data_IF_523052314026
#
_entry.id   IF_523052314026
#
_cell.length_a   1.000
_cell.length_b   1.000
_cell.length_c   1.000
_cell.angle_alpha   90.00
_cell.angle_beta   90.00
_cell.angle_gamma   90.00
#
_symmetry.space_group_name_H-M   'P 1'
#
loop_
_entity.id
_entity.type
_entity.pdbx_description
1 polymer ?
#
# COMPACT_ATOMS: atom_id res chain seq x y z
N UNK A 1 -20.71 62.04 -4.86
CA UNK A 1 -19.75 61.08 -4.49
C UNK A 1 -20.41 60.59 -3.19
N UNK A 2 -21.18 61.05 -2.44
CA UNK A 2 -22.40 60.12 -1.85
C UNK A 2 -22.98 58.92 -2.01
N UNK A 3 -23.27 58.96 -3.11
CA UNK A 3 -24.56 58.06 -3.94
C UNK A 3 -23.41 57.10 -4.25
N UNK A 4 -22.26 57.14 -5.05
CA UNK A 4 -21.32 56.16 -5.20
C UNK A 4 -20.86 55.61 -4.14
N UNK A 5 -20.44 55.95 -3.03
CA UNK A 5 -19.91 55.60 -1.76
C UNK A 5 -21.10 54.52 -1.24
N UNK A 6 -22.23 55.20 -1.24
CA UNK A 6 -23.23 53.71 -0.58
C UNK A 6 -23.62 53.05 -1.60
N UNK A 7 -23.44 53.41 -2.89
CA UNK A 7 -23.49 52.04 -3.92
C UNK A 7 -22.32 50.75 -3.50
N UNK A 8 -20.92 51.32 -3.14
CA UNK A 8 -20.13 50.50 -3.21
C UNK A 8 -20.34 49.85 -1.81
N UNK A 9 -20.63 50.64 -0.03
CA UNK A 9 -20.96 49.89 0.77
C UNK A 9 -21.84 49.23 0.38
N UNK A 10 -23.03 49.18 0.03
CA UNK A 10 -24.41 47.95 -0.36
C UNK A 10 -23.79 46.85 -1.25
N UNK A 11 -22.97 47.15 -2.39
CA UNK A 11 -22.31 45.69 -2.95
C UNK A 11 -21.58 44.88 -2.27
N UNK A 12 -20.69 45.66 -1.19
CA UNK A 12 -20.11 45.11 0.03
C UNK A 12 -20.84 44.36 0.51
N UNK A 13 -22.00 44.79 1.25
CA UNK A 13 -22.67 43.69 2.06
C UNK A 13 -23.90 42.71 1.26
N UNK A 14 -23.94 42.87 -0.06
CA UNK A 14 -24.25 41.50 -1.10
C UNK A 14 -23.14 40.57 -0.75
N UNK A 15 -21.81 40.79 -0.97
CA UNK A 15 -20.43 40.07 -0.95
C UNK A 15 -20.18 39.28 0.29
N UNK A 16 -20.76 39.84 1.21
CA UNK A 16 -20.71 39.24 2.81
C UNK A 16 -21.75 37.97 2.72
N UNK A 17 -21.95 37.37 2.09
CA UNK A 17 -22.21 35.99 1.98
C UNK A 17 -21.22 35.10 2.87
N UNK A 18 -21.48 35.18 4.37
CA UNK A 18 -20.49 34.62 5.06
C UNK A 18 -20.92 32.74 4.40
N UNK A 19 -20.07 31.90 5.25
CA UNK A 19 -20.35 30.34 5.05
C UNK A 19 -21.33 29.80 6.01
N UNK A 20 -22.42 29.61 5.00
CA UNK A 20 -23.87 29.16 5.61
C UNK A 20 -23.59 27.43 5.86
N UNK A 21 -22.19 27.12 5.45
CA UNK A 21 -22.01 25.66 5.50
C UNK A 21 -21.78 24.63 6.63
N UNK A 22 -21.23 25.71 7.87
CA UNK A 22 -20.79 25.18 9.07
C UNK A 22 -21.69 24.32 9.78
N UNK A 23 -21.06 22.99 10.32
CA UNK A 23 -21.27 22.11 10.92
C UNK A 23 -20.79 22.14 12.01
N UNK A 24 -21.17 21.67 13.02
CA UNK A 24 -20.63 22.03 14.49
C UNK A 24 -19.91 20.26 14.55
N UNK A 25 -18.77 20.66 15.67
CA UNK A 25 -18.04 19.13 15.53
C UNK A 25 -18.77 17.58 16.54
N UNK A 26 -19.99 18.63 17.44
CA UNK A 26 -20.88 17.79 18.29
C UNK A 26 -22.01 17.06 17.28
N UNK A 27 -22.44 17.82 16.39
CA UNK A 27 -23.10 17.56 15.28
C UNK A 27 -23.41 16.36 14.57
N UNK A 28 -21.92 15.93 14.10
CA UNK A 28 -21.25 15.31 13.24
C UNK A 28 -20.11 13.92 13.65
N UNK A 29 -20.84 12.63 13.18
CA UNK A 29 -20.09 11.59 13.85
C UNK A 29 -18.58 11.23 12.70
N UNK A 30 -17.65 11.80 12.68
CA UNK A 30 -16.60 11.71 12.29
C UNK A 30 -16.35 10.09 11.90
N UNK A 31 -16.47 9.68 10.31
CA UNK A 31 -15.79 8.28 10.31
C UNK A 31 -14.42 7.90 9.92
N UNK A 32 -13.83 7.88 10.92
CA UNK A 32 -12.16 7.68 10.85
C UNK A 32 -11.70 6.07 10.05
N UNK A 33 -12.01 4.95 10.36
CA UNK A 33 -12.18 3.82 9.64
C UNK A 33 -13.71 3.57 8.93
N UNK A 34 -13.72 2.92 7.95
CA UNK A 34 -14.59 2.73 7.16
C UNK A 34 -13.82 0.83 7.31
N UNK A 35 -14.58 -0.83 7.63
CA UNK A 35 -14.68 -1.15 7.51
C UNK A 35 -15.47 -1.99 6.65
N UNK A 36 -15.43 -2.86 5.25
CA UNK A 36 -16.18 -3.26 4.17
C UNK A 36 -16.11 -4.60 4.04
N UNK A 37 -16.69 -5.91 4.26
CA UNK A 37 -16.81 -6.67 4.69
C UNK A 37 -18.21 -7.91 4.17
N UNK A 38 -17.94 -9.42 3.38
CA UNK A 38 -19.45 -10.18 3.33
C UNK A 38 -19.33 -11.38 4.54
N UNK A 39 -20.77 -11.64 4.84
CA UNK A 39 -21.03 -12.20 5.97
C UNK A 39 -20.91 -13.67 4.89
N UNK A 40 -21.33 -15.12 6.01
CA UNK A 40 -21.49 -15.82 5.37
C UNK A 40 -22.23 -16.24 4.43
N UNK A 41 -23.51 -15.56 4.41
CA UNK A 41 -24.61 -15.63 3.08
C UNK A 41 -24.61 -14.51 2.18
N UNK A 42 -23.15 -13.98 2.21
CA UNK A 42 -22.85 -13.15 0.69
C UNK A 42 -23.51 -11.06 1.12
N UNK A 43 -24.14 -10.92 2.52
CA UNK A 43 -24.69 -10.31 2.76
C UNK A 43 -23.40 -8.91 2.94
N UNK A 44 -23.17 -7.62 2.62
CA UNK A 44 -22.42 -6.69 2.76
C UNK A 44 -23.10 -6.00 4.50
N UNK A 45 -21.54 -6.45 4.53
CA UNK A 45 -21.17 -5.78 6.35
C UNK A 45 -20.32 -4.45 6.22
N UNK A 46 -20.73 -3.25 6.83
CA UNK A 46 -19.88 -2.13 6.86
C UNK A 46 -19.99 -1.83 8.14
N UNK A 47 -18.72 -1.57 8.73
CA UNK A 47 -18.37 -0.90 9.67
C UNK A 47 -18.14 0.44 10.02
N UNK A 48 -17.98 1.25 10.71
CA UNK A 48 -17.33 2.90 11.12
C UNK A 48 -16.60 2.88 12.45
N UNK A 49 -15.70 3.37 12.33
CA UNK A 49 -14.82 3.43 13.92
C UNK A 49 -15.22 5.42 14.00
N UNK A 50 -15.62 5.77 14.73
CA UNK A 50 -15.73 7.55 14.76
C UNK A 50 -15.04 8.15 16.73
N UNK A 51 -14.40 9.14 16.53
CA UNK A 51 -14.15 9.67 17.76
C UNK A 51 -15.30 10.28 18.70
N UNK A 52 -15.48 9.86 19.71
CA UNK A 52 -16.21 10.57 20.95
C UNK A 52 -15.83 11.80 21.30
N UNK A 53 -16.63 12.55 21.32
CA UNK A 53 -15.95 14.23 21.37
C UNK A 53 -16.67 14.66 23.28
N UNK A 54 -17.39 13.66 23.59
CA UNK A 54 -17.77 13.74 25.12
C UNK A 54 -16.58 13.79 26.19
N UNK A 55 -16.34 14.67 26.92
CA UNK A 55 -15.36 14.90 27.67
C UNK A 55 -15.36 13.97 29.40
N UNK A 56 -16.51 12.99 29.25
CA UNK A 56 -16.66 12.58 30.53
C UNK A 56 -16.81 11.10 29.58
N UNK A 57 -16.89 10.63 28.74
CA UNK A 57 -16.80 9.45 28.05
C UNK A 57 -15.74 8.92 28.44
N UNK A 58 -15.12 7.56 29.21
CA UNK A 58 -14.14 6.65 29.39
C UNK A 58 -13.75 6.02 28.17
N UNK A 59 -14.48 5.77 27.31
CA UNK A 59 -14.51 4.90 25.83
C UNK A 59 -14.52 6.41 24.86
N UNK A 60 -13.35 6.68 24.12
CA UNK A 60 -13.16 7.80 23.62
C UNK A 60 -13.30 7.60 22.02
N UNK A 61 -13.75 6.94 21.36
CA UNK A 61 -14.08 5.90 20.05
C UNK A 61 -15.45 4.84 20.28
N UNK A 62 -16.14 5.10 19.29
CA UNK A 62 -17.22 4.80 18.86
C UNK A 62 -17.35 3.73 17.79
N UNK A 63 -17.49 2.18 17.59
CA UNK A 63 -17.51 1.33 16.90
C UNK A 63 -19.07 0.93 16.64
N UNK A 64 -19.11 0.71 15.58
CA UNK A 64 -20.71 0.15 14.97
C UNK A 64 -20.44 -0.52 13.41
N UNK A 65 -21.56 -1.80 13.02
CA UNK A 65 -21.78 -2.47 12.30
C UNK A 65 -22.32 -2.88 11.81
N UNK A 66 -23.14 -2.66 10.64
CA UNK A 66 -24.79 -2.82 9.86
C UNK A 66 -24.63 -3.75 8.81
N UNK A 67 -25.57 -4.86 8.91
CA UNK A 67 -25.87 -5.20 7.53
C UNK A 67 -26.67 -4.18 6.28
N UNK A 68 -26.42 -3.88 5.15
CA UNK A 68 -26.93 -2.47 4.25
C UNK A 68 -26.70 -3.32 2.87
N UNK A 69 -27.47 -2.93 2.01
CA UNK A 69 -27.69 -3.18 0.74
C UNK A 69 -26.05 -2.24 0.21
N UNK A 70 -26.11 -1.33 0.22
CA UNK A 70 -25.03 -0.83 -0.26
C UNK A 70 -24.46 0.44 1.11
N UNK A 71 -22.61 1.03 0.36
CA UNK A 71 -22.33 1.66 1.78
C UNK A 71 -23.12 3.33 1.91
N UNK A 72 -23.84 3.40 0.96
CA UNK A 72 -24.66 4.61 1.09
C UNK A 72 -25.58 4.39 2.07
N UNK A 73 -26.27 3.11 2.04
CA UNK A 73 -27.77 3.23 3.00
C UNK A 73 -27.04 2.90 4.57
N UNK A 74 -25.91 2.22 4.47
CA UNK A 74 -25.29 1.90 5.78
C UNK A 74 -24.95 3.19 6.43
N UNK A 75 -24.88 4.60 5.76
CA UNK A 75 -25.00 5.83 6.49
C UNK A 75 -26.12 6.05 7.16
N UNK A 76 -27.23 6.13 6.74
CA UNK A 76 -28.38 6.21 7.40
C UNK A 76 -29.03 5.27 8.38
N UNK A 77 -28.33 4.17 8.10
CA UNK A 77 -28.16 3.14 9.33
C UNK A 77 -27.48 3.64 10.65
N UNK A 78 -26.48 4.21 10.26
CA UNK A 78 -25.38 4.47 11.29
C UNK A 78 -25.97 5.69 12.17
N UNK A 79 -27.07 6.36 11.14
CA UNK A 79 -27.42 8.09 11.54
C UNK A 79 -28.70 7.67 12.47
N UNK A 80 -29.18 6.20 12.88
CA UNK A 80 -29.82 5.93 13.35
C UNK A 80 -29.34 4.99 14.87
N UNK A 81 -27.77 5.18 15.22
CA UNK A 81 -27.29 4.74 16.32
C UNK A 81 -26.34 5.51 16.70
N UNK A 82 -25.82 6.55 15.94
CA UNK A 82 -24.91 7.68 16.51
C UNK A 82 -25.57 8.57 16.43
N UNK A 83 -25.27 9.23 17.87
CA UNK A 83 -25.84 10.70 17.91
C UNK A 83 -25.76 11.77 17.06
N UNK A 84 -25.50 11.79 15.92
CA UNK A 84 -24.51 12.38 15.06
C UNK A 84 -24.67 12.37 13.17
N UNK A 85 -24.66 13.36 13.09
CA UNK A 85 -24.89 13.06 11.38
C UNK A 85 -23.28 11.95 11.03
N UNK A 86 -23.49 11.23 10.11
CA UNK A 86 -21.76 10.73 9.72
C UNK A 86 -21.61 10.89 8.56
N UNK A 87 -19.94 11.85 8.50
CA UNK A 87 -19.36 12.62 7.60
C UNK A 87 -18.04 11.70 8.08
N UNK A 88 -18.32 11.03 6.04
CA UNK A 88 -16.74 10.08 5.65
C UNK A 88 -15.49 11.30 5.17
N UNK A 89 -15.81 12.79 5.83
CA UNK A 89 -14.77 13.35 5.14
C UNK A 89 -13.10 13.32 5.67
N UNK A 90 -13.52 12.92 7.30
CA UNK A 90 -12.02 12.45 7.56
C UNK A 90 -11.77 11.09 7.89
N UNK A 91 -12.03 10.32 7.23
CA UNK A 91 -11.92 8.84 6.96
C UNK A 91 -10.70 8.66 6.42
N UNK A 92 -9.70 7.86 7.59
CA UNK A 92 -7.92 7.99 6.92
C UNK A 92 -7.63 6.40 6.62
N UNK A 93 -8.30 5.28 6.75
CA UNK A 93 -8.68 3.97 6.36
C UNK A 93 -9.60 3.11 5.94
N UNK A 94 -9.31 2.32 5.37
CA UNK A 94 -10.40 1.37 4.41
C UNK A 94 -9.95 0.45 4.72
N UNK A 95 -10.73 -0.66 5.61
CA UNK A 95 -10.17 -1.88 5.77
C UNK A 95 -11.26 -2.80 4.83
N UNK A 96 -10.93 -3.15 3.69
CA UNK A 96 -11.47 -4.49 2.63
C UNK A 96 -11.25 -5.54 3.64
N UNK A 97 -12.26 -6.83 3.78
CA UNK A 97 -12.15 -7.97 4.13
C UNK A 97 -11.53 -8.80 2.93
N UNK A 98 -10.78 -9.73 2.86
CA UNK A 98 -10.27 -10.60 1.65
C UNK A 98 -11.30 -11.49 1.20
N UNK A 99 -12.86 -11.90 2.05
CA UNK A 99 -13.59 -12.62 1.65
C UNK A 99 -14.38 -11.55 0.26
N UNK A 100 -14.60 -9.96 0.40
CA UNK A 100 -15.08 -8.89 -0.49
C UNK A 100 -14.21 -8.83 -1.67
N UNK A 101 -12.60 -9.04 -1.28
CA UNK A 101 -11.89 -9.02 -2.24
C UNK A 101 -11.60 -9.71 -3.20
N UNK A 102 -11.91 -11.15 -3.21
CA UNK A 102 -12.32 -12.02 -3.72
C UNK A 102 -13.63 -11.99 -4.96
N UNK A 103 -14.34 -11.09 -4.73
CA UNK A 103 -15.50 -10.85 -5.79
C UNK A 103 -15.38 -9.83 -6.71
N UNK A 104 -15.48 -10.05 -8.02
CA UNK A 104 -15.58 -8.83 -8.96
C UNK A 104 -16.09 -8.01 -8.36
N UNK A 105 -15.85 -6.50 -8.96
CA UNK A 105 -16.77 -5.16 -8.72
C UNK A 105 -16.79 -4.72 -7.31
N UNK A 106 -15.94 -5.65 -6.15
CA UNK A 106 -16.00 -4.99 -4.87
C UNK A 106 -15.56 -3.42 -5.20
N UNK A 107 -14.54 -2.86 -5.94
CA UNK A 107 -14.44 -1.69 -5.94
C UNK A 107 -15.17 -0.32 -5.88
N UNK A 108 -16.93 -1.09 -6.32
CA UNK A 108 -18.11 -0.69 -6.60
C UNK A 108 -18.43 0.02 -5.05
N UNK A 109 -18.29 -0.24 -4.21
CA UNK A 109 -18.78 0.23 -2.62
C UNK A 109 -17.91 1.26 -2.64
N UNK A 110 -16.10 1.35 -2.92
CA UNK A 110 -16.30 2.70 -3.18
C UNK A 110 -16.40 4.06 -3.78
N UNK A 111 -16.97 3.81 -4.86
CA UNK A 111 -17.91 4.61 -5.49
C UNK A 111 -18.02 5.79 -4.54
N UNK A 112 -19.03 6.12 -3.92
CA UNK A 112 -19.14 7.00 -2.80
C UNK A 112 -17.84 8.10 -3.01
N UNK A 113 -16.51 7.77 -2.31
CA UNK A 113 -15.78 8.50 -2.12
C UNK A 113 -14.99 9.05 -2.99
N UNK A 114 -15.02 8.69 -4.58
CA UNK A 114 -15.07 9.28 -5.34
C UNK A 114 -15.74 10.50 -6.08
N UNK A 115 -17.07 10.11 -5.90
CA UNK A 115 -18.27 10.96 -6.28
C UNK A 115 -18.43 12.29 -5.46
N UNK A 116 -18.43 12.12 -4.18
CA UNK A 116 -18.71 13.00 -3.23
C UNK A 116 -17.23 14.15 -3.00
N UNK A 117 -17.49 15.38 -3.23
CA UNK A 117 -15.99 15.99 -3.18
C UNK A 117 -15.69 16.74 -1.73
N UNK A 118 -16.54 16.27 -0.98
CA UNK A 118 -16.21 16.52 0.93
C UNK A 118 -15.36 15.13 1.00
N UNK A 119 -15.69 14.23 0.38
CA UNK A 119 -14.52 13.13 0.74
C UNK A 119 -12.99 13.17 0.65
N UNK A 120 -12.22 12.20 1.27
CA UNK A 120 -10.38 12.46 1.32
C UNK A 120 -10.19 11.32 0.28
N UNK A 121 -9.55 10.95 -0.43
CA UNK A 121 -8.77 9.91 -1.45
C UNK A 121 -7.35 10.09 -0.68
N UNK A 122 -7.29 10.67 -0.05
CA UNK A 122 -5.81 10.69 0.75
C UNK A 122 -5.95 9.13 1.73
N UNK A 123 -7.16 8.28 2.11
CA UNK A 123 -7.13 7.30 2.79
C UNK A 123 -6.29 6.57 2.63
N UNK A 124 -5.76 5.40 3.64
CA UNK A 124 -5.11 4.31 2.97
C UNK A 124 -6.43 3.17 3.09
N UNK A 125 -5.80 2.52 1.92
CA UNK A 125 -6.91 1.64 1.69
C UNK A 125 -6.06 0.17 2.41
N UNK A 126 -6.65 -0.94 3.27
CA UNK A 126 -5.88 -2.35 3.66
C UNK A 126 -6.93 -2.74 3.48
N UNK A 127 -6.52 -4.31 2.63
CA UNK A 127 -6.68 -5.60 3.05
C UNK A 127 -6.77 -6.37 4.67
N UNK A 128 -7.44 -7.11 5.02
CA UNK A 128 -7.80 -7.68 6.04
C UNK A 128 -8.02 -9.30 5.69
N UNK A 129 -7.04 -9.85 6.17
CA UNK A 129 -6.83 -11.19 6.28
C UNK A 129 -7.63 -12.12 7.14
N UNK A 130 -8.73 -11.81 7.51
CA UNK A 130 -9.89 -12.51 8.13
C UNK A 130 -11.41 -11.34 8.08
N UNK A 131 -11.77 -11.87 9.03
CA UNK A 131 -12.99 -10.80 9.48
C UNK A 131 -12.57 -9.50 9.42
N UNK A 132 -13.24 -8.33 9.00
CA UNK A 132 -12.64 -6.94 9.09
C UNK A 132 -13.15 -6.72 11.13
N UNK A 133 -14.44 -7.37 11.26
CA UNK A 133 -14.49 -7.00 12.67
C UNK A 133 -13.85 -7.30 13.87
N UNK A 134 -12.42 -8.39 13.45
CA UNK A 134 -12.01 -8.63 14.16
C UNK A 134 -10.47 -7.93 14.68
N UNK A 135 -10.71 -6.80 13.11
CA UNK A 135 -9.60 -5.37 13.28
C UNK A 135 -10.19 -4.57 13.80
N UNK A 136 -11.67 -3.92 13.45
CA UNK A 136 -12.03 -2.56 13.54
C UNK A 136 -12.62 -3.02 15.21
N UNK A 137 -13.72 -3.85 15.98
CA UNK A 137 -13.60 -4.06 17.28
C UNK A 137 -12.59 -4.06 18.40
N UNK A 138 -10.98 -4.19 17.71
CA UNK A 138 -9.74 -4.28 18.25
C UNK A 138 -9.41 -2.80 19.34
N UNK A 139 -9.91 -3.01 20.91
CA UNK A 139 -9.17 -2.26 21.42
C UNK A 139 -8.21 -2.27 22.44
N UNK A 140 -6.67 -1.84 21.92
CA UNK A 140 -5.36 -2.09 22.52
C UNK A 140 -5.84 -1.20 23.49
N UNK A 141 -5.99 -1.25 25.42
CA UNK A 141 -5.77 -0.72 26.41
C UNK A 141 -5.03 0.42 26.70
N UNK A 142 -3.44 -0.32 26.15
CA UNK A 142 -1.85 0.52 26.38
C UNK A 142 -1.78 1.39 25.16
N UNK A 143 -2.33 1.20 24.39
CA UNK A 143 -2.17 2.07 22.84
C UNK A 143 -2.68 3.63 22.42
N UNK A 144 -2.77 4.04 21.62
CA UNK A 144 -3.39 5.12 20.75
C UNK A 144 -4.87 4.45 20.30
N UNK A 145 -6.08 5.21 20.09
CA UNK A 145 -7.38 5.20 19.96
C UNK A 145 -7.09 4.33 18.48
N UNK A 146 -7.86 3.33 17.32
CA UNK A 146 -7.79 2.26 17.14
C UNK A 146 -6.80 3.29 15.43
N UNK A 147 -7.90 4.25 14.72
CA UNK A 147 -7.34 5.00 13.56
C UNK A 147 -6.10 5.54 13.86
N UNK A 148 -5.51 5.84 14.92
CA UNK A 148 -4.41 5.85 15.04
C UNK A 148 -3.41 5.15 15.20
N UNK A 149 -3.70 4.09 15.66
CA UNK A 149 -2.93 3.08 15.73
C UNK A 149 -2.25 2.35 14.64
N UNK A 150 -3.95 2.25 13.53
CA UNK A 150 -3.67 1.07 12.09
C UNK A 150 -2.99 2.38 11.48
N UNK A 151 -3.07 3.87 11.24
CA UNK A 151 -2.15 4.62 10.44
C UNK A 151 -0.76 4.92 11.26
N UNK A 152 -0.56 5.01 12.11
CA UNK A 152 0.60 4.74 12.30
C UNK A 152 1.54 3.30 12.31
N UNK A 153 0.65 2.08 12.33
CA UNK A 153 1.05 0.95 12.17
C UNK A 153 1.83 0.60 10.26
N UNK A 154 0.24 0.88 9.72
CA UNK A 154 0.76 1.12 8.11
C UNK A 154 1.97 2.31 7.87
N UNK A 155 1.75 3.16 8.48
CA UNK A 155 2.95 4.54 7.75
C UNK A 155 4.21 3.84 8.29
N UNK A 156 4.33 3.30 9.56
CA UNK A 156 5.56 2.76 9.98
C UNK A 156 5.92 1.38 9.21
N UNK A 157 5.08 -0.03 8.89
CA UNK A 157 5.47 -0.64 8.41
C UNK A 157 6.09 -0.64 7.05
N UNK A 158 5.42 0.59 5.92
CA UNK A 158 5.85 1.17 4.50
C UNK A 158 7.37 2.12 4.46
N UNK A 159 7.71 2.55 5.66
CA UNK A 159 8.34 3.41 5.93
C UNK A 159 9.89 2.11 6.32
N UNK A 160 9.37 0.82 6.46
CA UNK A 160 10.44 -0.12 6.47
C UNK A 160 10.42 -1.22 5.37
N UNK A 161 9.99 -0.42 4.18
CA UNK A 161 9.81 -1.48 2.86
C UNK A 161 8.32 -2.70 3.66
N UNK A 162 8.08 -3.15 4.46
CA UNK A 162 7.15 -4.64 4.81
C UNK A 162 6.23 -4.05 3.72
N UNK A 163 5.24 -2.97 3.68
CA UNK A 163 4.19 -2.86 2.62
C UNK A 163 4.51 -1.77 2.39
N UNK A 164 3.37 -1.58 1.01
CA UNK A 164 3.16 -0.50 0.23
C UNK A 164 2.17 0.53 1.04
N UNK A 165 1.80 1.89 1.20
CA UNK A 165 0.99 2.64 1.62
C UNK A 165 -0.29 3.46 0.70
N UNK A 166 -0.66 2.44 -0.06
CA UNK A 166 -1.99 3.20 -1.19
C UNK A 166 -3.10 3.54 -0.41
N UNK A 167 -3.59 4.81 -1.55
CA UNK A 167 -4.16 5.24 -0.93
C UNK A 167 -5.49 5.25 -1.62
N UNK A 168 -6.47 5.72 -1.33
CA UNK A 168 -8.20 5.51 -2.73
C UNK A 168 -7.65 6.33 -4.05
N UNK A 169 -6.93 6.86 -3.81
CA UNK A 169 -6.84 8.30 -4.78
C UNK A 169 -5.32 6.86 -6.05
N UNK A 170 -4.55 6.55 -5.32
CA UNK A 170 -3.11 5.83 -6.01
C UNK A 170 -3.98 4.42 -6.38
N UNK A 171 -5.15 3.56 -5.47
CA UNK A 171 -5.74 2.89 -5.70
C UNK A 171 -6.36 3.08 -7.50
N UNK A 172 -6.64 3.86 -7.47
CA UNK A 172 -7.74 4.21 -8.72
C UNK A 172 -7.13 4.79 -9.85
N UNK A 173 -6.45 4.84 -9.73
CA UNK A 173 -4.67 5.21 -10.68
C UNK A 173 -3.99 3.97 -11.14
N UNK A 174 -4.17 3.10 -10.04
CA UNK A 174 -3.55 1.82 -10.18
C UNK A 174 -4.34 0.67 -11.16
N UNK A 175 -5.26 1.07 -11.02
CA UNK A 175 -6.83 0.21 -11.37
C UNK A 175 -6.99 0.98 -13.09
N UNK A 176 -6.88 2.43 -13.48
CA UNK A 176 -7.45 2.91 -14.85
C UNK A 176 -6.06 2.30 -15.60
N UNK A 177 -4.77 2.10 -14.76
CA UNK A 177 -3.93 1.95 -15.42
C UNK A 177 -3.54 0.80 -16.27
N UNK A 178 -3.51 0.16 -17.43
CA UNK A 178 -3.65 -1.28 -18.22
C UNK A 178 -2.35 -2.08 -17.84
N UNK A 179 -1.22 -1.26 -17.71
CA UNK A 179 0.28 -1.60 -17.71
C UNK A 179 0.53 -1.82 -15.87
N UNK A 180 -0.36 -1.83 -14.76
CA UNK A 180 -0.06 -1.86 -13.69
C UNK A 180 -1.18 -2.64 -13.07
N UNK A 181 -0.85 -3.78 -11.91
CA UNK A 181 -1.43 -4.80 -11.35
C UNK A 181 -1.55 -3.74 -9.94
N UNK A 182 -3.07 -3.47 -9.56
CA UNK A 182 -3.24 -2.56 -7.88
C UNK A 182 -2.39 -3.58 -6.55
N UNK A 183 -2.07 -2.71 -6.03
CA UNK A 183 -1.48 -3.35 -4.45
C UNK A 183 -1.79 -2.40 -3.15
N UNK A 184 -2.25 -3.25 -2.48
CA UNK A 184 -2.48 -2.51 -1.27
C UNK A 184 -2.11 -3.01 0.27
N UNK A 185 -2.10 -2.36 1.18
CA UNK A 185 -1.25 -3.42 2.52
C UNK A 185 -2.01 -4.33 3.10
N UNK A 186 -1.19 -5.80 3.24
CA UNK A 186 -2.31 -6.69 3.99
C UNK A 186 -2.29 -6.87 5.41
N UNK A 187 -3.65 -6.60 6.01
CA UNK A 187 -3.11 -7.13 7.87
C UNK A 187 -3.86 -8.49 8.28
N UNK A 188 -3.69 -8.96 9.44
CA UNK A 188 -4.03 -9.90 10.14
C UNK A 188 -3.62 -9.05 11.49
N UNK A 189 -5.47 -10.02 11.96
CA UNK A 189 -5.57 -10.08 13.44
C UNK A 189 -5.04 -11.00 13.99
N UNK A 190 -4.00 -11.24 15.09
CA UNK A 190 -3.77 -12.33 15.41
C UNK A 190 -4.11 -11.98 16.99
N UNK A 191 -3.19 -12.15 18.53
CA UNK A 191 -2.84 -11.47 19.43
C UNK A 191 -3.32 -9.98 19.04
N UNK A 192 -2.26 -9.54 18.24
CA UNK A 192 -1.75 -7.95 17.92
C UNK A 192 -2.78 -7.95 16.41
N UNK A 193 -2.66 -6.69 15.74
CA UNK A 193 -3.00 -6.35 14.69
C UNK A 193 -1.19 -6.37 14.11
N UNK A 194 -1.20 -7.26 12.73
CA UNK A 194 0.10 -7.36 12.17
C UNK A 194 -0.13 -7.32 10.65
N UNK A 195 1.05 -5.94 10.30
CA UNK A 195 1.11 -6.06 9.05
C UNK A 195 1.57 -7.33 8.43
N UNK A 196 1.14 -7.85 7.37
CA UNK A 196 1.46 -9.41 6.46
C UNK A 196 2.27 -9.16 5.48
N UNK A 197 2.25 -7.97 4.86
CA UNK A 197 2.75 -7.39 3.81
C UNK A 197 1.88 -7.12 2.42
N UNK A 198 2.07 -7.18 1.72
CA UNK A 198 1.03 -6.76 0.40
C UNK A 198 0.14 -7.38 -0.62
N UNK A 199 -0.88 -7.29 -0.70
CA UNK A 199 -1.60 -7.72 -1.30
C UNK A 199 -1.74 -7.40 -2.71
N UNK A 200 -1.71 -8.12 -3.60
CA UNK A 200 -2.38 -8.07 -5.57
C UNK A 200 -3.19 -8.18 -5.61
N UNK A 201 -3.84 -7.08 -6.61
CA UNK A 201 -4.95 -7.57 -7.17
C UNK A 201 -4.95 -7.93 -8.52
N UNK A 202 -5.31 -8.57 -9.18
CA UNK A 202 -5.87 -8.84 -10.46
C UNK A 202 -6.41 -7.50 -11.18
N UNK A 203 -6.23 -7.75 -12.98
CA UNK A 203 -6.83 -6.83 -13.60
C UNK A 203 -8.45 -6.29 -13.21
N UNK A 204 -8.64 -7.30 -12.27
CA UNK A 204 -10.32 -7.37 -12.14
C UNK A 204 -10.49 -6.48 -10.60
N UNK A 205 -9.46 -5.99 -10.28
CA UNK A 205 -9.29 -5.84 -8.45
C UNK A 205 -9.22 -7.01 -7.91
N UNK A 206 -9.16 -8.44 -8.08
CA UNK A 206 -9.70 -9.34 -7.08
C UNK A 206 -8.15 -9.45 -6.49
N UNK A 207 -8.60 -10.16 -5.07
CA UNK A 207 -7.10 -10.62 -4.53
C UNK A 207 -6.66 -12.02 -5.02
N UNK A 208 -5.38 -11.81 -5.91
CA UNK A 208 -4.85 -12.72 -6.14
C UNK A 208 -3.72 -13.45 -5.32
N UNK A 209 -3.15 -12.83 -4.44
CA UNK A 209 -1.82 -13.29 -3.74
C UNK A 209 -1.40 -11.89 -2.56
N UNK A 210 -0.28 -12.65 -1.71
CA UNK A 210 0.54 -11.49 -0.89
C UNK A 210 1.83 -11.84 -0.96
N UNK A 211 2.70 -10.65 -0.96
CA UNK A 211 4.04 -10.90 -1.28
C UNK A 211 4.32 -10.50 0.30
N UNK A 212 4.92 -11.45 1.19
CA UNK A 212 5.66 -11.29 2.47
C UNK A 212 6.88 -9.74 2.42
N UNK A 213 7.16 -9.42 3.34
CA UNK A 213 7.79 -8.40 3.50
C UNK A 213 8.72 -8.46 3.14
N UNK A 214 9.80 -9.39 2.72
CA UNK A 214 11.34 -9.36 2.25
C UNK A 214 10.66 -9.79 0.37
N UNK A 215 10.12 -9.84 0.14
CA UNK A 215 8.87 -10.03 -1.59
C UNK A 215 8.38 -8.50 -1.75
N UNK A 216 8.53 -7.28 -0.70
CA UNK A 216 7.93 -6.24 -1.03
C UNK A 216 8.90 -5.80 -1.10
N UNK A 217 9.53 -5.36 -0.05
CA UNK A 217 11.28 -4.95 -0.72
C UNK A 217 11.97 -4.95 -1.81
N UNK A 218 11.72 -6.25 -2.72
CA UNK A 218 12.35 -6.04 -3.76
C UNK A 218 11.70 -5.67 -4.95
N UNK A 219 10.12 -5.95 -4.89
CA UNK A 219 8.74 -5.38 -5.17
C UNK A 219 8.96 -3.56 -5.83
N UNK A 220 8.92 -2.76 -4.30
CA UNK A 220 9.40 -1.66 -4.06
C UNK A 220 10.94 -0.78 -5.01
N UNK A 221 12.18 -1.75 -5.03
CA UNK A 221 12.99 -1.57 -5.19
C UNK A 221 12.92 -1.70 -7.12
N UNK A 222 12.15 -2.48 -7.71
CA UNK A 222 11.42 -2.96 -9.44
C UNK A 222 10.92 -1.67 -9.81
N UNK A 223 9.82 -1.47 -8.66
CA UNK A 223 8.29 0.18 -8.99
C UNK A 223 9.46 1.14 -8.87
N UNK A 224 11.19 1.42 -8.36
CA UNK A 224 11.63 2.86 -7.96
C UNK A 224 11.23 3.45 -7.10
N UNK A 225 10.16 2.77 -6.48
CA UNK A 225 9.98 3.65 -5.01
C UNK A 225 11.05 3.15 -3.59
N UNK A 226 12.38 3.67 -3.84
CA UNK A 226 13.21 4.16 -3.20
C UNK A 226 13.58 4.60 -1.90
N UNK A 227 12.29 5.02 -1.34
CA UNK A 227 12.68 5.85 -0.12
C UNK A 227 12.04 4.69 1.42
N UNK A 228 12.32 5.26 2.20
CA UNK A 228 12.54 5.15 3.52
C UNK A 228 13.64 3.77 3.67
N UNK A 229 13.62 2.91 4.71
CA UNK A 229 14.69 2.19 5.06
C UNK A 229 14.51 1.13 3.96
N UNK A 230 15.53 -0.01 3.74
CA UNK A 230 15.29 -1.33 2.73
C UNK A 230 16.90 -1.86 3.41
N UNK A 231 16.39 -2.54 4.92
CA UNK A 231 17.41 -3.54 5.69
C UNK A 231 16.97 -4.91 5.27
N UNK A 232 17.58 -5.85 4.92
CA UNK A 232 18.03 -6.98 4.57
C UNK A 232 18.63 -7.90 5.42
N UNK A 233 18.09 -9.16 5.58
CA UNK A 233 18.58 -10.18 6.57
C UNK A 233 18.70 -11.81 5.72
N UNK A 234 19.98 -12.21 5.05
CA UNK A 234 19.81 -13.32 4.46
C UNK A 234 21.32 -13.99 4.50
N UNK A 235 20.80 -15.47 4.37
CA UNK A 235 21.86 -16.49 3.90
C UNK A 235 22.58 -16.35 2.78
N UNK A 236 24.08 -15.99 2.82
CA UNK A 236 24.64 -16.02 1.65
C UNK A 236 26.10 -16.91 1.72
N UNK A 237 26.38 -17.56 0.99
CA UNK A 237 27.77 -18.60 0.62
C UNK A 237 28.68 -17.93 0.51
N UNK A 238 29.59 -17.98 1.16
CA UNK A 238 31.18 -17.22 1.00
C UNK A 238 31.71 -18.35 0.67
N UNK A 239 31.99 -19.76 1.30
CA UNK A 239 32.33 -20.65 1.09
C UNK A 239 31.76 -21.87 0.39
N UNK A 240 32.70 -22.34 -0.44
CA UNK A 240 31.68 -23.45 -1.29
C UNK A 240 31.45 -24.65 -0.52
N UNK A 241 31.71 -25.04 0.76
CA UNK A 241 31.91 -26.15 1.58
C UNK A 241 31.21 -25.99 2.65
N UNK A 242 31.01 -25.14 2.82
CA UNK A 242 30.34 -24.84 4.43
C UNK A 242 28.70 -25.50 4.41
N UNK A 243 28.78 -26.40 5.50
CA UNK A 243 27.29 -26.77 5.27
C UNK A 243 26.48 -25.72 6.46
N UNK A 244 27.13 -25.00 7.18
CA UNK A 244 26.17 -23.71 7.40
C UNK A 244 26.42 -22.33 6.65
N UNK A 245 25.24 -22.11 7.21
CA UNK A 245 24.11 -20.43 6.06
C UNK A 245 25.17 -19.57 6.75
N UNK A 246 26.07 -18.62 6.33
CA UNK A 246 26.80 -17.43 6.61
C UNK A 246 25.33 -16.39 6.85
N UNK A 247 24.86 -16.15 8.00
CA UNK A 247 23.93 -14.90 7.71
C UNK A 247 24.41 -13.41 7.92
N UNK A 248 23.95 -12.62 7.27
CA UNK A 248 24.06 -11.32 7.18
C UNK A 248 23.18 -10.33 6.87
N UNK A 249 23.16 -9.43 8.11
CA UNK A 249 22.17 -8.41 7.77
C UNK A 249 23.04 -7.34 7.16
N UNK A 250 22.31 -6.01 6.55
CA UNK A 250 22.72 -4.57 5.82
C UNK A 250 21.89 -4.30 5.87
N UNK A 251 21.79 -2.83 5.73
CA UNK A 251 20.73 -1.90 4.48
C UNK A 251 21.13 -1.12 3.18
N UNK A 252 20.82 -0.84 2.43
CA UNK A 252 20.67 -0.83 1.13
C UNK A 252 20.48 0.73 1.34
N UNK A 253 21.40 1.69 0.62
CA UNK A 253 20.72 3.08 0.69
C UNK A 253 21.41 3.86 -0.76
N UNK A 254 21.12 4.99 -1.17
CA UNK A 254 21.07 5.02 -2.64
C UNK A 254 20.79 4.24 -3.56
N UNK A 255 20.24 3.28 -3.60
CA UNK A 255 19.39 2.60 -4.69
C UNK A 255 19.01 3.36 -5.99
N UNK A 256 19.55 2.94 -7.19
CA UNK A 256 19.57 3.53 -8.50
C UNK A 256 18.92 2.10 -9.37
N UNK A 257 17.74 2.26 -10.04
CA UNK A 257 17.33 1.40 -10.77
C UNK A 257 17.10 2.13 -12.15
N UNK A 258 17.35 1.10 -13.50
CA UNK A 258 17.52 1.67 -14.49
C UNK A 258 16.93 0.26 -15.75
N UNK A 259 15.91 0.48 -16.34
CA UNK A 259 15.04 -0.45 -16.72
C UNK A 259 15.16 -0.27 -18.27
N UNK A 260 15.61 -1.34 -19.33
CA UNK A 260 15.23 -0.77 -20.74
C UNK A 260 14.14 -1.89 -21.26
N UNK A 261 13.19 -1.13 -22.15
CA UNK A 261 12.44 -2.50 -22.84
C UNK A 261 12.32 -2.21 -23.82
N UNK A 262 12.37 -3.94 -24.78
CA UNK A 262 12.50 -3.91 -26.46
C UNK A 262 11.68 -4.81 -26.98
N UNK A 263 11.49 -5.12 -27.91
CA UNK A 263 10.38 -6.10 -28.28
C UNK A 263 11.34 -7.07 -29.33
N UNK A 264 10.98 -8.36 -29.08
CA UNK A 264 12.07 -9.26 -30.41
C UNK A 264 11.21 -10.64 -29.99
N UNK A 265 9.78 -10.51 -30.91
CA UNK A 265 9.09 -11.40 -30.63
C UNK A 265 7.99 -11.88 -29.55
N UNK A 266 8.65 -11.27 -27.85
CA UNK A 266 8.06 -10.72 -27.10
C UNK A 266 9.02 -9.75 -26.38
N UNK A 267 8.31 -9.43 -25.41
CA UNK A 267 8.99 -7.93 -24.38
C UNK A 267 10.07 -8.51 -23.51
N UNK A 268 11.07 -7.75 -23.60
CA UNK A 268 11.78 -7.87 -23.30
C UNK A 268 12.53 -6.78 -22.08
N UNK A 269 12.55 -7.06 -20.50
CA UNK A 269 12.89 -5.60 -20.17
C UNK A 269 14.14 -6.42 -19.20
N UNK A 270 15.35 -5.71 -19.45
CA UNK A 270 16.38 -5.38 -18.73
C UNK A 270 16.93 -4.39 -17.48
N UNK A 271 16.87 -5.39 -16.34
CA UNK A 271 16.65 -4.03 -15.11
C UNK A 271 18.14 -4.24 -14.32
N UNK A 272 18.88 -3.36 -14.51
CA UNK A 272 20.08 -2.46 -13.39
C UNK A 272 19.67 -2.20 -12.36
N UNK A 273 19.93 -2.86 -11.11
CA UNK A 273 20.02 -2.44 -9.93
C UNK A 273 21.74 -2.02 -9.22
N UNK A 274 21.21 -0.93 -8.69
CA UNK A 274 22.51 -0.29 -8.29
C UNK A 274 22.36 0.06 -7.00
N UNK A 275 22.96 -0.62 -5.86
CA UNK A 275 22.70 -0.12 -4.46
C UNK A 275 24.30 0.01 -3.51
N UNK A 276 24.24 0.68 -2.53
CA UNK A 276 25.49 0.98 -1.36
C UNK A 276 24.56 0.37 -0.58
N UNK A 277 25.37 -0.51 0.12
CA UNK A 277 25.14 -0.88 1.62
C UNK A 277 25.83 -0.69 2.50
N UNK A 278 25.11 -0.53 3.75
CA UNK A 278 25.93 -0.63 4.81
C UNK A 278 25.76 -1.90 6.07
N UNK A 279 26.32 -2.52 6.31
CA UNK A 279 26.90 -3.98 7.38
C UNK A 279 26.20 -3.70 8.65
N UNK A 280 24.85 -4.33 9.12
CA UNK A 280 25.14 -4.13 10.47
C UNK A 280 25.18 -4.98 11.22
N UNK A 281 25.06 -6.01 10.84
CA UNK A 281 25.77 -7.57 11.56
C UNK A 281 26.06 -8.98 10.55
N UNK A 282 26.79 -9.48 10.90
CA UNK A 282 27.91 -10.80 10.36
C UNK A 282 27.62 -11.42 11.32
N UNK A 283 26.87 -13.58 11.59
CA UNK A 283 27.55 -14.52 12.38
C UNK A 283 28.37 -15.15 11.56
N UNK A 284 29.52 -14.56 11.24
CA UNK A 284 30.40 -15.36 10.55
C UNK A 284 31.83 -14.60 10.63
N UNK A 285 32.98 -15.16 10.75
CA UNK A 285 34.19 -14.59 10.81
C UNK A 285 34.72 -14.35 9.38
N UNK A 286 34.74 -13.11 8.87
CA UNK A 286 35.44 -12.70 7.41
C UNK A 286 36.20 -11.44 7.61
N UNK A 287 37.04 -11.21 6.54
CA UNK A 287 37.79 -9.87 6.37
C UNK A 287 37.14 -9.29 5.81
N UNK A 288 36.18 -8.59 6.03
CA UNK A 288 35.47 -7.31 4.96
C UNK A 288 36.62 -5.87 4.32
N UNK A 289 37.37 -5.80 4.66
CA UNK A 289 38.37 -4.63 4.45
C UNK A 289 39.58 -5.51 3.27
N UNK A 290 39.63 -6.50 3.61
CA UNK A 290 40.16 -7.35 2.30
C UNK A 290 39.58 -7.79 1.25
N UNK A 291 38.26 -8.85 1.28
CA UNK A 291 37.44 -9.50 0.55
C UNK A 291 36.23 -8.67 0.46
N UNK A 292 35.92 -7.67 0.31
CA UNK A 292 34.62 -6.63 0.10
C UNK A 292 34.14 -7.25 -1.42
N UNK A 293 34.80 -7.47 -2.12
CA UNK A 293 34.36 -7.99 -3.68
C UNK A 293 33.76 -9.69 -3.37
N UNK A 294 34.56 -10.06 -2.56
CA UNK A 294 33.68 -11.63 -2.69
C UNK A 294 32.49 -11.58 -2.07
N UNK A 295 32.53 -10.51 -0.69
CA UNK A 295 31.45 -10.64 -0.11
C UNK A 295 30.23 -9.72 -1.29
N UNK A 296 30.03 -8.93 -1.73
CA UNK A 296 29.65 -8.16 -2.69
C UNK A 296 29.24 -9.04 -3.70
N UNK A 297 29.71 -9.85 -4.28
CA UNK A 297 29.66 -11.45 -5.35
C UNK A 297 28.29 -11.98 -4.42
N UNK A 298 28.33 -12.65 -3.36
CA UNK A 298 27.87 -13.54 -2.68
C UNK A 298 26.31 -12.80 -2.35
N UNK A 299 26.17 -11.85 -2.11
CA UNK A 299 25.33 -10.85 -1.69
C UNK A 299 24.50 -10.48 -3.49
N UNK A 300 24.98 -10.15 -4.03
CA UNK A 300 24.41 -9.74 -5.78
C UNK A 300 24.06 -11.19 -6.21
N UNK A 301 24.70 -12.40 -6.31
CA UNK A 301 23.80 -13.66 -6.61
C UNK A 301 23.04 -14.01 -5.90
N UNK A 302 23.29 -13.40 -4.27
CA UNK A 302 21.41 -13.66 -3.62
C UNK A 302 20.37 -12.93 -3.99
N UNK A 303 20.49 -11.90 -4.33
CA UNK A 303 19.82 -10.78 -4.52
C UNK A 303 18.93 -11.43 -5.94
N UNK A 304 19.90 -11.25 -6.82
CA UNK A 304 19.60 -11.84 -8.20
C UNK A 304 18.46 -12.90 -7.96
N UNK A 305 19.12 -14.13 -7.29
CA UNK A 305 18.11 -15.09 -7.16
C UNK A 305 16.58 -14.96 -6.09
N UNK A 306 16.44 -13.83 -5.47
CA UNK A 306 15.53 -13.37 -4.99
C UNK A 306 14.71 -12.87 -5.74
N UNK A 307 14.95 -12.06 -6.59
CA UNK A 307 14.74 -10.82 -7.84
C UNK A 307 13.86 -11.85 -8.83
N UNK A 308 14.98 -12.72 -9.32
CA UNK A 308 14.62 -13.74 -10.09
C UNK A 308 13.06 -14.47 -9.27
N UNK A 309 12.74 -14.67 -8.44
CA UNK A 309 12.12 -15.81 -7.80
C UNK A 309 10.63 -14.95 -7.74
N UNK A 310 10.70 -13.56 -7.33
CA UNK A 310 9.75 -12.98 -7.30
C UNK A 310 9.00 -12.61 -8.68
N UNK A 311 10.03 -12.27 -10.12
CA UNK A 311 9.57 -12.18 -11.41
C UNK A 311 8.88 -13.72 -11.60
N UNK A 312 9.28 -15.10 -11.19
CA UNK A 312 8.39 -15.84 -11.31
C UNK A 312 7.45 -15.96 -10.88
N UNK A 313 7.15 -15.69 -9.68
CA UNK A 313 6.00 -15.72 -9.34
C UNK A 313 4.72 -14.77 -9.44
N UNK A 314 5.08 -13.17 -9.84
CA UNK A 314 4.59 -12.51 -10.33
C UNK A 314 4.16 -12.94 -12.22
N UNK A 315 5.22 -13.27 -12.76
CA UNK A 315 4.36 -14.04 -14.24
C UNK A 315 3.44 -15.39 -13.80
N UNK A 316 4.02 -16.16 -12.78
CA UNK A 316 3.22 -17.30 -12.67
C UNK A 316 1.66 -16.95 -12.18
N UNK A 317 0.98 -15.87 -11.61
CA UNK A 317 0.41 -15.53 -11.00
C UNK A 317 -0.48 -14.52 -12.56
N UNK A 318 -0.14 -14.17 -13.46
CA UNK A 318 -0.18 -13.24 -14.70
C UNK A 318 -0.89 -11.62 -13.83
N UNK A 319 0.23 -10.94 -13.22
CA UNK A 319 0.04 -9.71 -12.84
C UNK A 319 1.17 -8.59 -12.91
N UNK A 320 0.94 -7.99 -13.32
CA UNK A 320 1.99 -6.24 -13.25
C UNK A 320 2.58 -5.75 -12.18
N UNK A 321 2.80 -6.09 -10.95
CA UNK A 321 3.03 -4.99 -9.55
C UNK A 321 3.99 -4.20 -9.67
N UNK A 322 4.65 -4.45 -10.87
CA UNK A 322 6.04 -3.54 -10.92
C UNK A 322 5.89 -2.96 -12.09
N UNK A 323 5.03 -2.28 -13.34
CA UNK A 323 4.39 -1.53 -13.75
C UNK A 323 5.32 -1.18 -14.83
N UNK A 324 5.82 -2.58 -15.67
CA UNK A 324 6.52 -3.29 -16.53
C UNK A 324 6.06 -2.68 -17.74
N UNK A 325 4.87 -2.71 -17.77
CA UNK A 325 3.50 -1.93 -19.09
C UNK A 325 3.76 -0.66 -19.70
N UNK A 326 4.10 0.26 -18.03
CA UNK A 326 4.04 1.31 -18.75
C UNK A 326 5.86 1.54 -19.58
N UNK A 327 6.45 0.94 -19.22
CA UNK A 327 8.02 0.80 -20.01
C UNK A 327 7.73 0.51 -21.32
N UNK A 328 6.90 -1.42 -21.40
CA UNK A 328 6.63 -1.02 -23.04
C UNK A 328 5.69 -0.47 -23.81
N UNK A 329 4.76 0.94 -22.79
CA UNK A 329 3.90 1.43 -23.49
C UNK A 329 4.58 2.63 -23.75
N UNK A 330 6.17 2.87 -23.23
CA UNK A 330 6.76 4.13 -23.61
C UNK A 330 7.37 3.70 -24.74
N UNK A 331 8.23 2.86 -24.79
CA UNK A 331 9.48 2.16 -25.50
C UNK A 331 9.04 1.31 -26.27
N UNK A 332 8.10 0.70 -26.48
CA UNK A 332 7.55 -0.43 -27.79
C UNK A 332 6.13 -0.13 -27.65
N UNK A 333 5.43 0.74 -27.71
CA UNK A 333 4.31 1.06 -28.03
C UNK A 333 3.53 0.67 -29.40
N UNK A 334 4.26 0.41 -30.51
CA UNK A 334 3.11 -0.43 -31.33
C UNK A 334 3.24 -1.55 -30.63
N UNK A 335 3.80 -2.66 -30.36
CA UNK A 335 3.33 -3.48 -29.61
C UNK A 335 2.53 -4.14 -28.73
N UNK A 336 3.23 -2.91 -27.54
CA UNK A 336 1.94 -2.74 -26.13
C UNK A 336 0.94 -2.78 -26.93
N UNK A 337 0.66 -1.81 -27.62
CA UNK A 337 -1.12 -1.40 -27.75
C UNK A 337 -1.78 -2.30 -28.44
N UNK A 338 -1.19 -3.18 -29.32
CA UNK A 338 -2.17 -4.49 -29.77
C UNK A 338 -2.49 -5.35 -28.71
N UNK A 339 -1.48 -5.42 -27.52
CA UNK A 339 -1.45 -6.54 -26.09
C UNK A 339 -2.15 -5.98 -25.06
N UNK A 340 -2.31 -4.58 -25.03
CA UNK A 340 -2.71 -3.36 -23.48
C UNK A 340 -3.93 -4.24 -23.33
N UNK A 341 -5.03 -4.63 -23.24
CA UNK A 341 -6.13 -5.45 -22.73
C UNK A 341 -5.84 -7.02 -22.11
N UNK A 342 -4.58 -7.49 -22.10
CA UNK A 342 -3.89 -9.04 -22.20
C UNK A 342 -2.52 -8.63 -21.77
N UNK A 343 -2.35 -7.19 -20.77
CA UNK A 343 -0.60 -7.14 -20.44
C UNK A 343 -0.30 -8.32 -19.89
N UNK A 344 -1.12 -8.71 -19.08
CA UNK A 344 -0.82 -9.48 -17.55
C UNK A 344 0.12 -10.79 -18.52
N UNK A 345 -1.29 -11.30 -18.99
CA UNK A 345 -1.02 -12.21 -20.38
C UNK A 345 0.71 -12.61 -20.79
N UNK A 346 0.82 -11.47 -21.22
CA UNK A 346 1.93 -11.35 -22.33
C UNK A 346 3.82 -10.89 -21.38
N UNK A 347 3.25 -10.24 -20.24
CA UNK A 347 4.36 -10.05 -19.26
C UNK A 347 4.90 -11.75 -19.01
N UNK A 348 3.41 -12.53 -18.63
CA UNK A 348 3.65 -13.55 -18.28
C UNK A 348 4.85 -14.75 -19.17
N UNK A 349 4.61 -14.61 -20.43
CA UNK A 349 5.84 -14.71 -21.25
C UNK A 349 6.81 -14.05 -21.84
N UNK A 350 7.62 -12.94 -21.72
CA UNK A 350 8.07 -11.60 -21.25
C UNK A 350 9.55 -12.44 -20.49
N UNK A 351 10.39 -11.85 -20.69
CA UNK A 351 12.09 -11.78 -20.28
C UNK A 351 12.06 -10.92 -19.27
N UNK A 352 12.34 -11.00 -17.83
CA UNK A 352 12.45 -9.88 -16.82
C UNK A 352 14.09 -10.26 -16.39
N UNK A 353 15.01 -9.41 -16.90
CA UNK A 353 16.62 -9.98 -16.79
C UNK A 353 17.44 -8.98 -15.63
N UNK A 354 17.48 -9.38 -14.39
CA UNK A 354 17.68 -8.16 -13.09
C UNK A 354 19.11 -8.38 -12.74
N UNK A 355 19.41 -7.57 -12.74
CA UNK A 355 21.01 -7.47 -12.63
C UNK A 355 21.23 -6.45 -11.68
N UNK A 356 22.02 -7.32 -10.28
CA UNK A 356 22.41 -6.27 -9.28
C UNK A 356 23.75 -5.56 -8.88
N UNK A 357 24.19 -4.86 -9.03
CA UNK A 357 25.68 -4.66 -8.36
C UNK A 357 25.10 -3.75 -7.29
N UNK A 358 26.39 -4.31 -5.71
CA UNK A 358 26.31 -4.06 -4.48
C UNK A 358 27.88 -3.24 -4.50
N UNK A 359 27.84 -2.24 -3.94
CA UNK A 359 28.85 -1.75 -2.76
C UNK A 359 28.72 -1.33 -1.67
N UNK A 360 29.64 -2.13 -0.92
CA UNK A 360 29.85 -1.92 0.37
C UNK A 360 30.38 -0.17 0.79
N UNK A 361 29.57 0.31 1.44
CA UNK A 361 30.08 1.75 1.76
C UNK A 361 30.04 1.65 3.02
N UNK A 362 29.49 0.98 3.92
CA UNK A 362 29.98 1.37 5.50
C UNK A 362 30.28 -0.16 5.88
N UNK A 363 30.94 -0.37 7.10
CA UNK A 363 30.72 -2.09 7.59
C UNK A 363 30.74 -1.77 8.97
N UNK A 364 30.14 -0.60 9.88
CA UNK A 364 29.96 -0.52 10.99
C UNK A 364 31.83 -0.19 11.43
N UNK A 365 31.31 0.48 13.28
CA UNK A 365 32.60 0.40 13.76
C UNK A 365 33.35 -0.80 14.22
N UNK A 366 32.70 -1.80 14.13
CA UNK A 366 33.60 -2.77 14.40
C UNK A 366 34.76 -3.71 13.89
N UNK A 367 35.63 -3.65 14.31
CA UNK A 367 37.13 -3.61 13.30
C UNK A 367 37.17 -4.97 12.71
#
# INVERSE_FOLDING_TARGET
MKRKVLCLILLSVFMMTGCFDQTNVEDVSLTLILGIDLDRNDNLLVYMSSPVFNKEAKIKEETTGVKSATVRKSRDQFDATVMALTAGSKTQIFLIGKRLLKRKDWENYLDPFYRDPKNTVTARVVAVDGPVSDVIFHSPKEKPRLPIYLTKLVDTAALRNITVKTTLQELHEQRADKGVTANITEVKKKNKIWVTGTALLDEKGRYKLTLKPDENKLLRILQQGTTGEFSFTMPIKIKADSQDKDWISFTAYGIKVKTKARYDDHFIFDVDVKMRIGITERLFSFNTRKDAEKLQKAIETKLEADFKQLIKKIQTAQIDPIGLGRYASTYTYPEWKKVQNKWNNELAKGDVNVKVNVKVGAMGTIK
#
